data_IF_941136317469
#
_entry.id   IF_941136317469
#
_cell.length_a   1.000
_cell.length_b   1.000
_cell.length_c   1.000
_cell.angle_alpha   90.00
_cell.angle_beta   90.00
_cell.angle_gamma   90.00
#
_symmetry.space_group_name_H-M   'P 1'
#
loop_
_entity.id
_entity.type
_entity.pdbx_description
1 polymer ?
#
# COMPACT_ATOMS: atom_id res chain seq x y z
N UNK A 1 11.03 13.82 -3.65
CA UNK A 1 11.28 12.71 -4.69
C UNK A 1 10.27 11.64 -4.96
N UNK A 2 9.59 11.59 -5.91
CA UNK A 2 8.53 10.20 -5.83
C UNK A 2 9.37 8.77 -5.95
N UNK A 3 8.56 7.66 -5.57
CA UNK A 3 8.74 6.81 -5.84
C UNK A 3 8.48 6.39 -7.22
N UNK A 4 9.48 4.96 -7.88
CA UNK A 4 9.11 4.90 -9.10
C UNK A 4 8.12 3.36 -9.82
N UNK A 5 7.27 4.00 -10.37
CA UNK A 5 6.00 3.07 -10.62
C UNK A 5 6.03 1.46 -10.47
N UNK A 6 7.05 1.12 -11.54
CA UNK A 6 7.58 0.00 -12.18
C UNK A 6 8.54 -0.80 -10.90
N UNK A 7 9.57 0.06 -10.23
CA UNK A 7 10.25 -0.73 -8.86
C UNK A 7 9.14 -1.01 -7.80
N UNK A 8 8.18 -0.03 -7.49
CA UNK A 8 7.18 -0.39 -6.80
C UNK A 8 5.82 -1.57 -7.05
N UNK A 9 5.63 -1.69 -8.36
CA UNK A 9 5.51 -2.56 -8.92
C UNK A 9 5.72 -4.10 -8.29
N UNK A 10 7.19 -4.11 -9.34
CA UNK A 10 7.88 -5.71 -9.04
C UNK A 10 8.34 -5.84 -7.82
N UNK A 11 8.41 -4.73 -6.93
CA UNK A 11 9.69 -5.12 -6.07
C UNK A 11 8.70 -4.68 -4.52
N UNK A 12 7.54 -4.16 -4.42
CA UNK A 12 6.70 -4.23 -3.40
C UNK A 12 5.40 -5.13 -3.78
N UNK A 13 4.23 -4.28 -4.46
CA UNK A 13 3.25 -4.73 -4.57
C UNK A 13 3.21 -6.34 -4.83
N UNK A 14 4.09 -6.94 -6.38
CA UNK A 14 3.77 -8.01 -6.52
C UNK A 14 4.21 -9.41 -5.49
N UNK A 15 5.43 -8.89 -4.46
CA UNK A 15 5.88 -10.01 -3.80
C UNK A 15 4.62 -10.19 -2.47
N UNK A 16 4.08 -8.66 -2.32
CA UNK A 16 3.35 -8.57 -1.09
C UNK A 16 2.09 -9.45 -1.30
N UNK A 17 1.62 -9.69 -2.53
CA UNK A 17 0.20 -9.86 -3.29
C UNK A 17 0.86 -11.51 -3.23
N UNK A 18 1.48 -11.79 -3.45
CA UNK A 18 2.38 -13.40 -3.26
C UNK A 18 2.44 -14.21 -1.88
N UNK A 19 2.65 -13.15 -1.19
CA UNK A 19 2.88 -13.75 0.30
C UNK A 19 1.12 -13.77 1.08
N UNK A 20 0.49 -12.95 0.19
CA UNK A 20 -1.02 -13.23 0.52
C UNK A 20 -2.01 -14.16 0.23
N UNK A 21 -0.34 -14.86 -1.41
CA UNK A 21 -1.92 -15.98 -1.86
C UNK A 21 -2.83 -15.11 -2.90
N UNK A 22 -2.91 -14.03 -3.47
CA UNK A 22 -3.29 -13.92 -4.35
C UNK A 22 -2.91 -13.26 -5.64
N UNK A 23 -2.76 -14.46 -6.59
CA UNK A 23 -2.53 -13.89 -8.08
C UNK A 23 -3.69 -13.24 -8.79
N UNK A 24 -3.26 -11.90 -9.17
CA UNK A 24 -4.91 -11.21 -9.64
C UNK A 24 -3.76 -9.63 -10.43
N UNK A 25 -3.68 -9.75 -11.36
CA UNK A 25 -3.34 -8.77 -12.31
C UNK A 25 -4.15 -7.81 -11.81
N UNK A 26 -5.41 -8.11 -11.49
CA UNK A 26 -6.62 -6.72 -11.23
C UNK A 26 -6.22 -5.95 -9.73
N UNK A 27 -5.45 -6.61 -8.54
CA UNK A 27 -5.44 -6.19 -7.48
C UNK A 27 -3.99 -5.83 -7.89
N UNK A 28 -3.31 -5.74 -8.46
CA UNK A 28 -1.62 -5.07 -8.73
C UNK A 28 -2.33 -3.70 -9.38
N UNK A 29 -3.15 -3.62 -10.36
CA UNK A 29 -2.96 -2.77 -10.65
C UNK A 29 -3.93 -1.56 -9.75
N UNK A 30 -5.04 -2.33 -9.49
CA UNK A 30 -5.86 -1.41 -7.91
C UNK A 30 -4.76 -0.89 -7.06
N UNK A 31 -3.62 -1.73 -6.69
CA UNK A 31 -2.88 -0.94 -5.30
C UNK A 31 -1.96 0.29 -6.51
N UNK A 32 -1.48 0.10 -7.29
CA UNK A 32 -0.29 1.09 -8.11
C UNK A 32 -1.40 2.50 -8.73
N UNK A 33 -2.79 2.25 -9.34
CA UNK A 33 -3.32 2.91 -9.35
C UNK A 33 -3.98 4.15 -8.40
N UNK A 34 -3.90 3.57 -6.93
CA UNK A 34 -4.30 3.93 -5.87
C UNK A 34 -3.22 5.15 -5.09
N UNK A 35 -1.92 4.28 -5.58
CA UNK A 35 -0.90 4.81 -4.39
C UNK A 35 -0.64 6.35 -5.72
N UNK A 36 -0.61 5.91 -6.97
CA UNK A 36 -0.84 7.01 -8.25
C UNK A 36 -1.56 8.63 -7.98
N UNK A 37 -2.86 7.82 -7.29
CA UNK A 37 -3.76 8.98 -7.19
C UNK A 37 -3.54 9.61 -5.94
N UNK A 38 -3.25 8.37 -4.86
CA UNK A 38 -3.58 9.49 -3.45
C UNK A 38 -2.63 9.71 -2.91
N UNK A 39 -1.26 9.73 -2.86
CA UNK A 39 -0.09 10.28 -3.30
C UNK A 39 1.24 10.94 -3.92
N UNK A 40 0.59 11.15 -5.36
CA UNK A 40 1.36 11.07 -6.13
C UNK A 40 2.69 10.40 -6.73
N UNK A 41 2.63 9.17 -5.91
CA UNK A 41 3.83 7.78 -5.85
C UNK A 41 4.38 8.66 -4.86
N UNK A 42 4.10 8.66 -3.98
CA UNK A 42 4.99 9.55 -2.78
C UNK A 42 5.12 10.71 -2.47
N UNK A 43 4.61 12.11 -3.84
CA UNK A 43 5.15 13.30 -3.42
C UNK A 43 3.66 13.98 -2.24
N UNK A 44 3.46 13.10 -1.98
CA UNK A 44 2.20 14.01 -0.80
C UNK A 44 1.97 12.51 0.08
N UNK A 45 3.28 12.29 1.31
CA UNK A 45 3.17 10.85 2.17
C UNK A 45 2.09 11.51 3.00
N UNK A 46 2.07 13.21 3.71
CA UNK A 46 1.81 13.63 4.87
C UNK A 46 0.54 14.51 4.17
N UNK A 47 -0.66 14.14 4.29
CA UNK A 47 -2.01 14.50 4.09
C UNK A 47 -2.64 15.03 5.58
N UNK A 48 -3.40 15.71 5.78
CA UNK A 48 -4.20 16.01 7.25
C UNK A 48 -5.25 14.05 7.72
N UNK A 49 -5.30 13.32 6.74
CA UNK A 49 -6.06 12.60 6.15
C UNK A 49 -5.50 11.12 6.23
N UNK A 50 -3.98 11.12 6.82
CA UNK A 50 -3.21 9.62 6.61
C UNK A 50 -2.14 9.81 6.32
N UNK A 51 -1.26 8.70 6.59
CA UNK A 51 0.03 8.63 6.38
C UNK A 51 0.67 7.49 5.27
N UNK A 52 1.43 8.02 4.28
CA UNK A 52 2.00 7.37 3.76
C UNK A 52 1.67 6.86 1.82
N UNK A 53 1.55 5.84 1.37
CA UNK A 53 1.18 5.91 -0.13
C UNK A 53 -0.10 5.71 -0.27
N UNK A 54 -0.87 5.14 0.27
CA UNK A 54 -2.38 4.63 0.61
C UNK A 54 -2.91 5.82 1.85
N UNK A 55 -2.44 6.62 2.50
CA UNK A 55 -3.00 7.57 3.26
C UNK A 55 -3.86 6.61 4.85
N UNK A 56 -2.92 5.62 4.92
CA UNK A 56 -3.52 5.00 6.19
C UNK A 56 -3.69 5.52 7.54
N UNK A 57 -4.58 6.06 7.82
CA UNK A 57 -4.89 6.36 9.28
C UNK A 57 -4.23 5.58 10.60
N UNK A 58 -4.04 6.28 11.63
CA UNK A 58 -3.76 5.63 12.56
C UNK A 58 -4.36 4.98 13.22
N UNK A 59 -5.55 5.37 13.18
CA UNK A 59 -6.82 4.25 13.55
C UNK A 59 -6.82 3.25 12.97
N UNK A 60 -6.89 3.33 11.66
CA UNK A 60 -6.91 2.18 10.31
C UNK A 60 -5.59 1.05 10.50
N UNK A 61 -4.41 1.92 10.84
CA UNK A 61 -3.58 1.35 11.25
C UNK A 61 -3.49 0.24 12.36
N UNK A 62 -3.77 0.89 13.45
CA UNK A 62 -4.14 -0.03 14.85
C UNK A 62 -4.94 -1.17 14.40
N UNK A 63 -5.89 -1.04 14.01
CA UNK A 63 -7.24 -1.65 13.69
C UNK A 63 -6.67 -3.20 12.84
N UNK A 64 -5.88 -3.21 11.83
CA UNK A 64 -5.31 -4.06 10.80
C UNK A 64 -3.86 -4.52 11.55
N UNK A 65 -3.22 -4.05 12.55
CA UNK A 65 -2.89 -4.69 13.88
C UNK A 65 -3.26 -5.38 14.38
N UNK A 66 -3.90 -4.99 15.24
CA UNK A 66 -4.74 -5.87 16.22
C UNK A 66 -5.53 -7.24 15.79
N UNK A 67 -6.01 -6.73 14.57
CA UNK A 67 -6.95 -8.11 14.38
C UNK A 67 -6.39 -9.13 13.10
N UNK A 68 -5.13 -8.71 12.77
CA UNK A 68 -4.70 -9.52 11.10
C UNK A 68 -3.08 -9.54 11.79
N UNK A 69 -2.24 -8.55 11.20
CA UNK A 69 -0.67 -8.60 11.50
C UNK A 69 -0.65 -9.25 12.69
N UNK A 70 -1.04 -9.14 13.75
CA UNK A 70 -0.24 -9.14 15.55
C UNK A 70 -0.52 -11.03 15.40
N UNK A 71 -1.59 -11.75 15.04
CA UNK A 71 -1.80 -12.72 14.59
C UNK A 71 -1.11 -13.84 13.97
N UNK A 72 -0.63 -13.37 13.01
CA UNK A 72 -0.35 -13.63 11.46
C UNK A 72 1.04 -12.96 11.43
N UNK A 73 2.08 -12.69 11.93
CA UNK A 73 3.42 -11.68 11.21
C UNK A 73 4.14 -12.80 10.38
#
# INVERSE_FOLDING_TARGET
MGINCREFLKYVIQPTLQQLGVDSAKAEQLLLATACHHSEMGHHLHRNDGIGLYGITEDMHQMVWDHYLAMDP
#
